data_IF_178534938728
#
_entry.id   IF_178534938728
#
_cell.length_a   1.000
_cell.length_b   1.000
_cell.length_c   1.000
_cell.angle_alpha   90.00
_cell.angle_beta   90.00
_cell.angle_gamma   90.00
#
_symmetry.space_group_name_H-M   'P 1'
#
loop_
_entity.id
_entity.type
_entity.pdbx_description
1 polymer ?
#
# COMPACT_ATOMS: atom_id res chain seq x y z
N UNK A 1 12.61 -91.17 -11.25
CA UNK A 1 13.89 -89.71 -10.76
C UNK A 1 13.34 -88.57 -11.35
N UNK A 2 13.59 -87.89 -10.70
CA UNK A 2 13.87 -86.37 -10.90
C UNK A 2 13.73 -85.46 -11.92
N UNK A 3 13.04 -84.07 -12.10
CA UNK A 3 13.27 -82.89 -11.11
C UNK A 3 11.96 -81.73 -11.73
N UNK A 4 11.61 -81.31 -10.87
CA UNK A 4 11.17 -79.95 -11.25
C UNK A 4 11.38 -78.78 -11.23
N UNK A 5 11.65 -78.08 -12.15
CA UNK A 5 12.62 -76.58 -12.68
C UNK A 5 11.51 -75.22 -12.78
N UNK A 6 10.62 -75.00 -12.04
CA UNK A 6 10.05 -73.33 -12.19
C UNK A 6 10.88 -72.40 -12.95
N UNK A 7 10.51 -71.07 -13.50
CA UNK A 7 11.47 -70.66 -13.97
C UNK A 7 11.49 -69.30 -12.65
N UNK A 8 12.47 -68.64 -13.06
CA UNK A 8 12.76 -67.49 -12.10
C UNK A 8 12.03 -65.91 -12.62
N UNK A 9 11.44 -65.10 -12.32
CA UNK A 9 11.23 -64.33 -12.56
C UNK A 9 12.39 -63.09 -12.41
N UNK A 10 12.61 -62.75 -13.23
CA UNK A 10 13.69 -61.81 -13.14
C UNK A 10 12.96 -60.38 -13.10
N UNK A 11 12.92 -59.78 -11.72
CA UNK A 11 12.28 -58.23 -11.42
C UNK A 11 13.48 -57.32 -11.97
N UNK A 12 13.20 -56.82 -12.60
CA UNK A 12 13.94 -55.73 -13.53
C UNK A 12 14.51 -54.71 -12.42
N UNK A 13 15.69 -55.02 -12.24
CA UNK A 13 16.96 -53.41 -10.98
C UNK A 13 16.28 -52.36 -11.48
N UNK A 14 16.07 -51.69 -12.43
CA UNK A 14 15.87 -50.54 -13.42
C UNK A 14 14.47 -49.87 -13.02
N UNK A 15 13.99 -50.37 -12.68
CA UNK A 15 12.51 -49.86 -11.94
C UNK A 15 12.18 -49.13 -10.96
N UNK A 16 13.01 -49.64 -9.39
CA UNK A 16 13.18 -49.61 -8.16
C UNK A 16 14.31 -47.99 -8.15
N UNK A 17 14.68 -47.81 -8.76
CA UNK A 17 16.03 -46.88 -8.67
C UNK A 17 14.98 -45.23 -8.80
N UNK A 18 14.37 -45.12 -9.31
CA UNK A 18 13.28 -43.98 -9.87
C UNK A 18 12.69 -43.99 -8.83
N UNK A 19 12.01 -44.20 -8.14
CA UNK A 19 11.05 -43.97 -7.22
C UNK A 19 12.05 -43.69 -5.89
N UNK A 20 13.31 -44.34 -5.50
CA UNK A 20 14.29 -43.82 -4.71
C UNK A 20 14.57 -42.36 -4.78
N UNK A 21 14.62 -42.35 -6.27
CA UNK A 21 15.45 -40.66 -6.59
C UNK A 21 14.35 -39.89 -6.21
N UNK A 22 13.36 -39.96 -6.46
CA UNK A 22 12.07 -39.25 -6.66
C UNK A 22 11.57 -38.99 -4.98
N UNK A 23 11.96 -39.84 -4.36
CA UNK A 23 11.60 -39.52 -3.21
C UNK A 23 12.74 -39.00 -2.12
N UNK A 24 13.97 -38.68 -2.71
CA UNK A 24 15.32 -38.47 -2.11
C UNK A 24 14.99 -36.96 -2.57
N UNK A 25 14.50 -36.49 -3.45
CA UNK A 25 14.39 -35.11 -4.21
C UNK A 25 12.91 -34.51 -3.07
N UNK A 26 11.94 -34.91 -2.88
CA UNK A 26 10.65 -34.85 -1.94
C UNK A 26 11.03 -34.48 -0.64
N UNK A 27 11.52 -35.49 -0.44
CA UNK A 27 12.90 -35.23 1.78
C UNK A 27 13.47 -34.09 1.49
N UNK A 28 14.59 -33.97 0.20
CA UNK A 28 15.21 -32.77 0.52
C UNK A 28 14.65 -31.28 -0.10
N UNK A 29 13.19 -31.17 -0.56
CA UNK A 29 12.40 -30.43 -0.59
C UNK A 29 11.86 -30.24 0.25
N UNK A 30 11.30 -31.26 1.17
CA UNK A 30 10.65 -30.94 2.58
C UNK A 30 11.55 -30.60 3.40
N UNK A 31 12.97 -30.83 3.49
CA UNK A 31 13.49 -30.17 4.31
C UNK A 31 14.42 -28.85 4.21
N UNK A 32 13.78 -28.31 3.25
CA UNK A 32 14.01 -26.94 3.11
C UNK A 32 12.59 -25.88 3.68
N UNK A 33 13.72 -24.97 4.66
CA UNK A 33 13.12 -24.46 5.75
C UNK A 33 12.12 -23.37 4.59
N UNK A 34 10.94 -23.17 5.73
CA UNK A 34 9.84 -21.74 4.91
C UNK A 34 11.06 -20.72 4.33
N UNK A 35 10.84 -19.76 3.39
CA UNK A 35 11.45 -18.96 3.79
C UNK A 35 10.31 -17.66 4.46
N UNK A 36 10.50 -17.05 5.36
CA UNK A 36 9.73 -16.13 5.99
C UNK A 36 8.98 -15.05 4.98
N UNK A 37 7.58 -15.20 4.74
CA UNK A 37 6.71 -14.33 4.13
C UNK A 37 6.55 -13.68 4.87
N UNK A 38 7.18 -12.11 4.44
CA UNK A 38 6.62 -10.71 5.29
C UNK A 38 5.74 -10.40 5.04
N UNK A 39 4.54 -11.16 4.88
CA UNK A 39 3.40 -10.26 4.56
C UNK A 39 2.78 -9.23 5.76
N UNK A 40 2.47 -8.00 5.17
CA UNK A 40 2.12 -7.08 6.22
C UNK A 40 0.63 -7.13 6.72
N UNK A 41 0.01 -7.15 8.14
CA UNK A 41 -1.01 -7.27 8.43
C UNK A 41 -2.06 -5.84 8.57
N UNK A 42 -2.94 -6.11 7.64
CA UNK A 42 -4.33 -4.34 7.67
C UNK A 42 -4.93 -4.98 8.52
N UNK A 43 -5.58 -4.27 9.31
CA UNK A 43 -6.50 -4.12 9.92
C UNK A 43 -7.97 -3.72 8.88
N UNK A 44 -9.09 -3.78 8.94
CA UNK A 44 -10.05 -3.06 8.00
C UNK A 44 -10.29 -1.76 8.40
N UNK A 45 -10.21 -0.79 7.21
CA UNK A 45 -10.16 0.67 7.29
C UNK A 45 -11.38 0.68 8.16
N UNK A 46 -11.16 2.28 9.12
CA UNK A 46 -12.02 2.50 9.62
C UNK A 46 -12.03 4.43 9.62
N UNK A 47 -13.24 4.98 10.10
CA UNK A 47 -13.35 6.45 10.33
C UNK A 47 -12.05 6.93 10.69
N UNK A 48 -11.57 7.78 10.56
CA UNK A 48 -10.21 8.78 10.77
C UNK A 48 -10.14 10.07 10.56
N UNK A 49 -9.80 10.69 11.55
CA UNK A 49 -10.17 12.35 11.40
C UNK A 49 -8.51 12.41 11.50
N UNK A 50 -7.98 13.85 10.76
CA UNK A 50 -6.36 14.00 10.27
C UNK A 50 -6.89 15.56 10.65
N UNK A 51 -5.97 16.06 11.87
CA UNK A 51 -6.08 17.90 12.41
C UNK A 51 -4.77 18.30 11.05
N UNK A 52 -5.14 19.37 11.34
CA UNK A 52 -4.03 20.89 10.59
C UNK A 52 -2.94 20.47 12.11
N UNK A 53 -1.98 21.15 11.89
CA UNK A 53 -0.96 21.40 12.68
C UNK A 53 -1.77 22.48 13.87
N UNK A 54 -2.23 23.43 13.38
CA UNK A 54 -2.54 24.54 14.62
C UNK A 54 -4.28 24.05 15.11
N UNK A 55 -5.15 23.12 14.47
CA UNK A 55 -5.92 22.33 14.76
C UNK A 55 -7.33 23.30 14.29
N UNK A 56 -7.17 23.78 13.12
CA UNK A 56 -8.19 25.24 12.48
C UNK A 56 -8.94 23.94 11.28
N UNK A 57 -8.38 23.04 11.37
CA UNK A 57 -9.01 22.04 10.12
C UNK A 57 -8.75 21.16 10.51
N UNK A 58 -9.60 20.45 10.37
CA UNK A 58 -10.44 18.31 10.23
C UNK A 58 -10.25 17.84 9.21
N UNK A 59 -9.66 16.68 8.57
CA UNK A 59 -10.34 16.06 7.49
C UNK A 59 -10.22 14.67 7.89
N UNK A 60 -11.72 14.31 7.70
CA UNK A 60 -12.25 13.14 7.84
C UNK A 60 -12.56 12.63 7.00
N UNK A 61 -11.84 11.42 7.51
CA UNK A 61 -11.62 9.86 5.75
C UNK A 61 -12.96 9.03 6.34
N UNK A 62 -13.71 8.97 5.51
CA UNK A 62 -14.84 7.60 5.52
C UNK A 62 -14.47 6.75 4.86
N UNK A 63 -13.90 5.50 4.93
CA UNK A 63 -13.81 4.36 4.29
C UNK A 63 -15.04 3.64 3.18
N UNK A 64 -14.34 3.24 2.17
CA UNK A 64 -15.37 2.37 1.38
C UNK A 64 -15.94 1.10 2.35
N UNK A 65 -17.16 0.87 2.13
CA UNK A 65 -17.78 -0.18 3.01
C UNK A 65 -17.09 -1.55 2.20
N UNK A 66 -16.45 -2.37 2.97
CA UNK A 66 -16.32 -3.45 2.24
C UNK A 66 -17.26 -4.96 3.31
N UNK A 67 -17.13 -6.06 2.33
CA UNK A 67 -17.91 -6.90 2.94
C UNK A 67 -16.94 -7.75 4.49
N UNK A 68 -15.52 -7.64 3.96
CA UNK A 68 -14.59 -8.51 4.51
C UNK A 68 -13.13 -8.25 3.99
N UNK A 69 -12.22 -7.92 4.92
CA UNK A 69 -10.78 -8.08 4.06
C UNK A 69 -10.95 -9.58 3.54
N UNK A 70 -11.11 -10.77 3.56
CA UNK A 70 -10.86 -11.89 2.75
C UNK A 70 -11.80 -11.85 1.27
N UNK A 71 -12.93 -10.99 1.77
CA UNK A 71 -13.62 -10.63 0.29
C UNK A 71 -12.92 -9.92 -0.53
N UNK A 72 -12.12 -8.93 0.12
CA UNK A 72 -11.57 -7.87 -0.74
C UNK A 72 -10.24 -8.51 -1.55
N UNK A 73 -9.62 -9.31 -0.80
CA UNK A 73 -8.45 -10.47 -1.48
C UNK A 73 -9.22 -11.27 -2.74
N UNK A 74 -9.89 -11.78 -1.96
CA UNK A 74 -10.70 -12.82 -3.53
C UNK A 74 -10.61 -12.52 -4.59
N UNK A 75 -11.42 -11.59 -4.21
CA UNK A 75 -11.97 -10.68 -5.61
C UNK A 75 -10.90 -9.68 -6.47
N UNK A 76 -9.57 -9.13 -5.42
CA UNK A 76 -8.48 -9.13 -6.18
C UNK A 76 -7.80 -9.86 -7.06
N UNK A 77 -7.39 -11.28 -6.56
CA UNK A 77 -7.06 -12.34 -6.86
C UNK A 77 -7.66 -13.13 -8.42
N UNK A 78 -8.92 -12.97 -8.07
CA UNK A 78 -10.02 -13.41 -9.44
C UNK A 78 -10.49 -12.34 -10.51
N UNK A 79 -9.84 -10.99 -10.12
CA UNK A 79 -9.86 -10.19 -10.96
C UNK A 79 -11.12 -9.28 -11.23
N UNK A 80 -12.21 -9.59 -10.02
CA UNK A 80 -13.49 -8.62 -10.26
C UNK A 80 -13.13 -7.55 -9.11
N UNK A 81 -13.53 -6.45 -9.76
CA UNK A 81 -13.67 -5.18 -9.33
C UNK A 81 -15.46 -4.63 -9.05
N UNK A 82 -15.08 -3.52 -8.30
CA UNK A 82 -14.87 -3.44 -7.33
C UNK A 82 -14.73 -4.22 -6.00
N UNK A 83 -12.99 -4.52 -5.81
CA UNK A 83 -12.91 -5.76 -5.03
C UNK A 83 -13.55 -5.56 -3.43
N UNK A 84 -13.90 -6.74 -2.81
CA UNK A 84 -15.00 -6.37 -1.92
C UNK A 84 -15.79 -5.89 -1.32
N UNK A 85 -16.35 -5.49 -2.40
CA UNK A 85 -17.41 -4.31 -2.49
C UNK A 85 -18.70 -4.78 -1.76
N UNK A 86 -19.06 -4.06 -0.64
CA UNK A 86 -20.85 -4.26 -0.46
C UNK A 86 -21.60 -4.09 -1.30
N UNK A 87 -22.58 -5.01 -1.45
CA UNK A 87 -24.37 -4.23 -2.23
C UNK A 87 -24.64 -3.09 -1.97
N UNK A 88 -24.39 -2.52 -3.03
CA UNK A 88 -25.56 -1.11 -2.30
C UNK A 88 -24.78 -0.12 -1.56
N UNK A 89 -23.21 -0.39 -1.25
CA UNK A 89 -21.97 0.33 -0.65
C UNK A 89 -21.81 1.24 -1.25
N UNK A 90 -21.01 2.86 -1.01
CA UNK A 90 -20.08 3.10 -1.87
C UNK A 90 -19.34 2.95 -2.80
N UNK A 91 -18.86 3.36 -3.63
CA UNK A 91 -17.88 2.79 -4.42
C UNK A 91 -16.34 3.35 -4.32
N UNK A 92 -16.36 4.37 -3.36
CA UNK A 92 -14.53 4.81 -2.99
C UNK A 92 -15.02 5.45 -1.93
N UNK A 93 -13.63 5.83 -1.55
CA UNK A 93 -13.81 6.59 -0.06
C UNK A 93 -13.92 7.66 -0.06
N UNK A 94 -14.34 8.61 0.92
CA UNK A 94 -15.12 9.94 0.96
C UNK A 94 -14.20 10.73 1.98
N UNK A 95 -13.60 11.64 1.89
CA UNK A 95 -13.28 12.98 2.16
C UNK A 95 -14.03 14.04 2.65
N UNK A 96 -14.14 14.02 4.13
CA UNK A 96 -14.80 15.99 4.41
C UNK A 96 -13.75 16.47 5.03
N UNK A 97 -13.51 17.82 4.28
CA UNK A 97 -12.63 18.57 5.16
C UNK A 97 -13.49 19.72 5.99
N UNK A 98 -13.03 20.37 7.06
CA UNK A 98 -14.38 20.90 7.99
C UNK A 98 -12.94 22.17 8.63
N UNK A 99 -13.78 23.27 8.82
CA UNK A 99 -12.96 24.26 9.60
C UNK A 99 -13.85 24.52 11.26
N UNK A 100 -12.66 24.52 12.12
CA UNK A 100 -13.22 24.90 13.62
C UNK A 100 -14.01 26.28 13.26
N UNK A 101 -15.29 26.36 14.46
CA UNK A 101 -15.52 27.50 14.93
C UNK A 101 -14.93 27.51 15.96
N UNK A 102 -15.54 28.74 16.47
CA UNK A 102 -15.07 29.65 17.92
C UNK A 102 -15.94 28.85 18.95
N UNK A 103 -16.72 28.25 18.69
CA UNK A 103 -17.79 27.41 19.92
C UNK A 103 -16.77 26.02 19.99
N UNK A 104 -15.73 25.72 19.10
CA UNK A 104 -14.98 24.39 19.13
C UNK A 104 -15.81 23.47 18.28
N UNK A 105 -16.40 23.32 17.67
CA UNK A 105 -17.51 22.18 16.43
C UNK A 105 -16.61 22.25 15.25
N UNK A 106 -16.94 21.45 14.13
CA UNK A 106 -16.02 21.68 12.64
C UNK A 106 -17.32 22.14 11.83
N UNK A 107 -16.91 22.56 10.92
CA UNK A 107 -18.17 22.68 10.06
C UNK A 107 -17.28 22.50 8.58
N UNK A 108 -18.65 21.77 7.86
CA UNK A 108 -18.17 21.31 6.46
C UNK A 108 -17.64 22.50 5.55
N UNK A 109 -16.16 22.06 5.12
CA UNK A 109 -15.89 23.51 4.02
C UNK A 109 -16.22 22.87 2.61
N UNK A 110 -15.51 21.31 2.39
CA UNK A 110 -15.75 20.42 1.29
C UNK A 110 -16.15 19.03 1.66
N UNK A 111 -17.09 18.30 0.87
CA UNK A 111 -17.46 16.98 0.77
C UNK A 111 -16.59 16.12 -0.41
N UNK A 112 -16.17 15.14 -0.73
CA UNK A 112 -15.93 14.83 -2.35
C UNK A 112 -15.28 13.50 -1.62
N UNK A 113 -15.57 12.45 -2.76
CA UNK A 113 -15.20 11.18 -2.83
C UNK A 113 -13.91 11.01 -2.93
N UNK A 114 -12.96 10.41 -2.49
CA UNK A 114 -11.33 10.50 -2.93
C UNK A 114 -10.71 9.45 -3.92
N UNK A 115 -10.03 9.80 -4.44
CA UNK A 115 -9.57 9.14 -5.57
C UNK A 115 -8.71 7.83 -4.94
N UNK A 116 -8.67 7.20 -3.76
CA UNK A 116 -8.53 5.88 -2.66
C UNK A 116 -9.61 5.39 -2.82
N UNK A 117 -9.74 4.16 -3.66
CA UNK A 117 -10.45 2.93 -4.17
C UNK A 117 -11.37 2.80 -2.17
N UNK A 118 -10.08 2.04 -1.34
CA UNK A 118 -10.85 1.58 -0.04
C UNK A 118 -10.88 3.20 1.00
N UNK A 119 -9.22 3.56 1.12
CA UNK A 119 -9.10 4.37 2.24
C UNK A 119 -7.79 4.90 1.86
N UNK A 120 -7.64 5.87 2.06
CA UNK A 120 -5.91 5.98 1.86
C UNK A 120 -5.42 5.74 3.38
N UNK A 121 -3.78 5.45 3.28
CA UNK A 121 -3.29 4.76 4.75
C UNK A 121 -3.05 5.84 5.83
N UNK A 122 -2.56 7.26 5.06
CA UNK A 122 -2.76 8.57 5.61
C UNK A 122 -2.96 9.53 5.01
N UNK A 123 -3.04 10.88 5.83
CA UNK A 123 -3.24 12.04 5.19
C UNK A 123 -2.77 12.97 5.78
N UNK A 124 -2.72 14.26 5.14
CA UNK A 124 -2.35 15.95 5.97
C UNK A 124 -3.15 17.06 5.35
N UNK A 125 -3.36 17.68 6.23
CA UNK A 125 -3.93 19.20 6.25
C UNK A 125 -3.06 20.04 6.59
N UNK A 126 -2.72 21.12 5.50
CA UNK A 126 -2.64 22.37 5.42
C UNK A 126 -2.97 23.28 6.57
N UNK A 127 -2.07 23.86 7.17
CA UNK A 127 -2.52 24.73 8.57
C UNK A 127 -3.07 25.78 7.89
N UNK A 128 -3.22 26.92 6.49
CA UNK A 128 -4.37 27.14 6.04
C UNK A 128 -5.59 26.50 5.31
N UNK A 129 -5.77 25.33 5.62
CA UNK A 129 -6.51 24.15 5.37
C UNK A 129 -7.15 24.71 3.66
N UNK A 130 -6.37 24.95 3.36
CA UNK A 130 -6.32 25.05 1.84
C UNK A 130 -6.28 23.67 0.93
N UNK A 131 -5.06 23.21 1.29
CA UNK A 131 -4.60 21.91 1.04
C UNK A 131 -5.19 21.02 1.92
N UNK A 132 -5.22 19.23 1.40
CA UNK A 132 -5.25 18.23 1.13
C UNK A 132 -4.31 16.68 0.71
N UNK A 133 -3.47 16.28 1.66
CA UNK A 133 -2.83 15.46 0.66
C UNK A 133 -2.92 14.08 1.64
N UNK A 134 -3.35 12.92 0.42
CA UNK A 134 -3.43 11.86 1.10
C UNK A 134 -2.41 10.49 0.64
N UNK A 135 -2.00 9.73 1.57
CA UNK A 135 -1.23 8.45 0.88
C UNK A 135 -1.21 7.51 1.17
N UNK A 136 -1.15 6.97 -0.51
CA UNK A 136 -1.00 5.47 -0.47
C UNK A 136 -2.46 4.72 -0.34
N UNK A 137 -2.73 3.68 -0.67
CA UNK A 137 -4.21 3.22 -0.40
C UNK A 137 -4.31 1.53 0.45
N UNK A 138 -4.90 1.61 1.03
CA UNK A 138 -5.26 0.66 1.80
C UNK A 138 -4.72 -0.65 1.29
N UNK A 139 -4.03 -1.75 1.59
CA UNK A 139 -3.62 -2.80 0.99
C UNK A 139 -2.69 -2.80 -0.34
N UNK A 140 -2.25 -1.60 -0.53
CA UNK A 140 -1.79 -1.22 -2.02
C UNK A 140 -0.82 0.44 -1.95
N UNK A 141 0.07 -0.13 -0.63
CA UNK A 141 1.20 1.09 -0.61
C UNK A 141 2.23 0.83 -1.45
N UNK A 142 2.15 2.64 -2.14
CA UNK A 142 3.27 2.08 -2.58
C UNK A 142 3.09 2.10 -4.12
N UNK A 143 1.54 1.49 -4.73
CA UNK A 143 1.13 1.20 -5.57
C UNK A 143 0.04 1.46 -6.53
N UNK A 144 -0.23 2.09 -7.64
CA UNK A 144 -1.04 2.68 -8.74
C UNK A 144 -1.06 4.11 -8.65
N UNK A 145 -1.63 4.88 -9.03
CA UNK A 145 -1.62 6.21 -8.91
C UNK A 145 -1.83 7.16 -8.54
N UNK A 146 -2.28 6.32 -7.10
CA UNK A 146 -2.81 7.18 -6.07
C UNK A 146 -2.13 7.52 -4.73
N UNK A 147 -0.52 7.15 -5.45
CA UNK A 147 0.45 6.84 -3.50
C UNK A 147 0.55 8.02 -2.95
N UNK A 148 0.23 9.28 -4.14
CA UNK A 148 -0.12 11.18 -3.73
C UNK A 148 -0.76 11.73 -4.15
N UNK A 149 -2.04 12.38 -3.26
CA UNK A 149 -2.53 12.80 -4.47
C UNK A 149 -3.12 14.27 -3.49
N UNK A 150 -3.25 15.38 -4.68
CA UNK A 150 -2.82 16.35 -3.47
C UNK A 150 -4.56 16.77 -4.10
N UNK A 151 -4.98 17.38 -2.91
CA UNK A 151 -6.46 18.34 -3.04
C UNK A 151 -6.15 19.79 -3.10
N UNK A 152 -7.18 20.42 -3.44
CA UNK A 152 -7.30 22.10 -3.34
C UNK A 152 -8.36 21.79 -2.60
N UNK A 153 -8.70 23.59 -2.28
CA UNK A 153 -9.39 24.45 -1.24
C UNK A 153 -11.19 23.87 -1.54
N UNK A 154 -11.22 23.33 -2.63
CA UNK A 154 -13.04 22.82 -2.97
C UNK A 154 -12.95 21.48 -3.11
N UNK A 155 -12.00 20.62 -2.56
CA UNK A 155 -11.27 19.19 -2.62
C UNK A 155 -11.11 18.71 -4.37
N UNK A 156 -11.41 19.16 -5.03
CA UNK A 156 -10.60 18.86 -6.31
C UNK A 156 -9.33 18.15 -6.37
N UNK A 157 -9.30 17.34 -7.40
CA UNK A 157 -7.73 16.96 -7.73
C UNK A 157 -6.97 18.15 -8.23
N UNK A 158 -5.87 18.14 -7.65
CA UNK A 158 -4.56 19.46 -8.20
C UNK A 158 -3.57 18.22 -8.90
N UNK A 159 -3.45 17.32 -8.24
CA UNK A 159 -2.58 16.25 -8.43
C UNK A 159 -2.57 14.83 -8.10
N UNK A 160 -2.43 13.61 -9.44
CA UNK A 160 -2.26 12.49 -8.54
C UNK A 160 -0.57 11.89 -8.67
N UNK A 161 0.21 11.39 -7.76
CA UNK A 161 1.39 10.78 -8.52
C UNK A 161 1.52 9.15 -7.68
N UNK A 162 2.09 7.99 -9.24
CA UNK A 162 2.45 6.84 -8.44
C UNK A 162 3.91 6.69 -8.10
N UNK A 163 4.47 5.92 -7.88
CA UNK A 163 5.83 6.15 -7.23
C UNK A 163 6.57 7.04 -8.57
N UNK A 164 6.40 6.03 -9.98
CA UNK A 164 7.32 6.56 -10.98
C UNK A 164 7.20 7.72 -11.29
N UNK A 165 6.02 8.65 -11.11
CA UNK A 165 5.98 10.43 -11.50
C UNK A 165 7.17 11.01 -10.27
N UNK A 166 7.75 10.54 -9.34
CA UNK A 166 8.55 10.83 -8.27
C UNK A 166 9.92 10.27 -8.53
N UNK A 167 9.46 8.55 -8.81
CA UNK A 167 10.96 8.56 -9.03
C UNK A 167 11.49 7.55 -10.16
N UNK A 168 12.43 7.23 -10.34
CA UNK A 168 13.57 6.35 -11.60
C UNK A 168 12.80 5.48 -11.19
N UNK A 169 12.68 3.84 -11.77
CA UNK A 169 12.74 2.89 -11.81
C UNK A 169 13.72 1.79 -10.92
N UNK A 170 15.16 2.76 -10.65
CA UNK A 170 16.02 2.04 -10.48
C UNK A 170 16.22 2.50 -8.66
N UNK A 171 15.26 4.01 -8.54
CA UNK A 171 15.06 4.06 -7.14
C UNK A 171 14.14 3.30 -6.45
N UNK A 172 12.98 2.93 -7.35
CA UNK A 172 11.74 2.18 -6.45
C UNK A 172 12.04 1.32 -6.67
N UNK A 173 12.62 0.58 -7.37
CA UNK A 173 13.05 -1.14 -7.23
C UNK A 173 14.39 -1.19 -5.75
N UNK A 174 15.03 -0.27 -5.15
CA UNK A 174 16.02 -0.08 -4.24
C UNK A 174 15.28 -0.19 -2.63
N UNK A 175 13.67 0.48 -2.62
CA UNK A 175 12.90 0.66 -1.81
C UNK A 175 12.61 -0.89 -1.19
N UNK A 176 12.18 -0.33 0.63
CA UNK A 176 11.97 -1.83 1.29
C UNK A 176 10.30 -1.93 0.78
N UNK A 177 10.43 -3.44 0.31
CA UNK A 177 9.09 -3.98 0.37
C UNK A 177 8.95 -5.24 1.12
N UNK A 178 7.59 -5.32 1.52
CA UNK A 178 7.49 -6.56 1.61
C UNK A 178 6.23 -7.36 0.24
N UNK A 179 5.35 -8.22 0.67
CA UNK A 179 4.76 -9.63 -0.70
C UNK A 179 3.44 -8.53 -1.14
N UNK A 180 3.10 -7.32 -0.37
CA UNK A 180 1.97 -6.49 -0.62
C UNK A 180 2.52 -4.73 -0.70
N UNK A 181 3.77 -4.49 -0.58
CA UNK A 181 3.67 -3.03 0.01
C UNK A 181 4.85 -2.63 -0.80
N UNK A 182 5.37 -1.25 -0.88
CA UNK A 182 6.58 -0.23 -1.09
C UNK A 182 6.58 0.18 0.39
N UNK A 183 7.52 0.17 1.10
CA UNK A 183 7.81 1.73 1.95
C UNK A 183 8.43 2.49 1.58
N UNK A 184 8.04 2.83 1.01
CA UNK A 184 8.49 4.69 0.53
C UNK A 184 8.88 5.07 0.87
N UNK A 185 7.99 5.72 1.93
CA UNK A 185 8.81 7.43 2.91
C UNK A 185 7.58 7.09 3.91
N UNK A 186 8.02 8.24 4.57
CA UNK A 186 7.18 8.34 6.06
C UNK A 186 7.15 9.90 6.53
N UNK A 187 6.64 10.38 6.76
CA UNK A 187 6.69 11.80 8.18
C UNK A 187 7.15 13.03 6.63
N UNK A 188 5.65 12.82 6.00
CA UNK A 188 5.45 14.04 4.90
C UNK A 188 5.29 15.06 5.44
N UNK A 189 5.12 16.07 5.29
CA UNK A 189 5.11 17.23 5.76
C UNK A 189 4.71 18.54 5.25
N UNK A 190 3.90 19.44 5.22
CA UNK A 190 4.09 21.17 4.49
C UNK A 190 5.55 21.70 5.11
N UNK A 191 6.08 22.42 3.95
CA UNK A 191 6.83 23.26 4.43
C UNK A 191 6.76 24.74 5.00
N UNK A 192 7.51 25.15 5.38
CA UNK A 192 7.20 26.64 6.35
C UNK A 192 6.27 27.82 5.89
N UNK A 193 6.18 27.36 4.87
CA UNK A 193 5.70 28.79 4.02
C UNK A 193 4.44 28.00 3.44
N UNK A 194 3.96 26.80 3.50
CA UNK A 194 2.92 25.98 3.39
C UNK A 194 2.53 25.87 1.58
N UNK A 195 3.65 26.24 0.91
CA UNK A 195 3.51 26.20 -0.36
C UNK A 195 3.63 24.83 -1.18
N UNK A 196 5.21 23.88 -0.29
CA UNK A 196 5.45 22.72 -0.90
C UNK A 196 4.78 21.84 0.04
N UNK A 197 4.75 20.41 -0.80
CA UNK A 197 4.52 19.26 -0.16
C UNK A 197 5.74 18.79 0.15
N UNK A 198 6.37 18.33 1.16
CA UNK A 198 8.05 17.62 1.42
C UNK A 198 8.05 16.62 1.85
N UNK A 199 8.19 15.52 0.50
CA UNK A 199 8.36 14.28 0.84
C UNK A 199 9.25 13.34 1.06
N UNK A 200 9.19 12.83 2.34
CA UNK A 200 10.28 11.89 2.86
C UNK A 200 10.69 10.56 2.45
N UNK A 201 11.22 10.89 1.26
CA UNK A 201 11.30 8.80 0.71
C UNK A 201 12.54 7.91 1.03
N UNK A 202 12.67 6.87 1.44
CA UNK A 202 13.52 6.36 2.28
C UNK A 202 14.63 6.48 1.33
N UNK A 203 15.85 6.34 1.61
CA UNK A 203 17.13 6.49 0.87
C UNK A 203 18.44 5.35 0.90
N UNK A 204 17.61 4.41 1.39
CA UNK A 204 18.26 3.60 1.67
C UNK A 204 17.51 1.76 1.98
N UNK A 205 17.72 0.85 1.44
CA UNK A 205 16.84 -0.55 2.06
C UNK A 205 16.34 -0.37 3.58
N UNK A 206 16.28 0.37 4.38
CA UNK A 206 15.95 0.31 5.58
C UNK A 206 14.36 0.49 5.67
N UNK A 207 13.40 0.04 6.62
CA UNK A 207 12.12 -0.32 6.66
C UNK A 207 12.33 1.53 7.63
N UNK A 208 11.23 2.27 6.96
CA UNK A 208 10.66 3.56 7.20
C UNK A 208 10.98 3.78 8.79
N UNK A 209 10.20 2.55 9.25
CA UNK A 209 10.34 2.24 10.66
C UNK A 209 11.37 2.64 11.42
N UNK A 210 12.93 1.94 10.79
CA UNK A 210 13.98 2.17 11.64
C UNK A 210 14.43 3.41 11.87
N UNK A 211 15.33 3.36 13.26
CA UNK A 211 15.63 4.37 13.79
C UNK A 211 16.52 5.01 13.12
N UNK A 212 17.32 4.28 12.59
CA UNK A 212 18.89 5.00 11.57
C UNK A 212 18.12 4.95 9.88
N UNK A 213 16.92 4.60 9.72
CA UNK A 213 16.64 5.21 8.46
C UNK A 213 16.49 6.48 7.82
N UNK A 214 17.19 6.62 6.75
CA UNK A 214 17.73 7.77 5.65
C UNK A 214 16.70 8.39 4.73
N UNK A 215 16.39 9.89 4.79
CA UNK A 215 15.63 9.99 3.62
C UNK A 215 15.90 11.56 3.15
N UNK A 216 15.41 10.92 1.64
CA UNK A 216 15.57 12.04 0.27
C UNK A 216 14.49 13.21 0.66
N UNK A 217 14.69 13.76 0.33
CA UNK A 217 13.31 14.97 0.05
C UNK A 217 13.32 15.48 -1.08
N UNK A 218 12.07 15.36 -1.22
CA UNK A 218 11.01 15.63 -2.52
C UNK A 218 10.61 17.06 -2.63
N UNK A 219 10.48 17.83 -3.12
CA UNK A 219 9.85 18.76 -2.86
C UNK A 219 8.70 18.96 -4.31
N UNK A 220 7.21 19.45 -3.76
CA UNK A 220 6.38 19.38 -4.85
C UNK A 220 5.68 20.79 -4.30
N UNK A 221 5.72 21.56 -5.08
CA UNK A 221 5.00 22.90 -5.36
C UNK A 221 3.31 22.48 -5.43
N UNK A 222 2.11 22.64 -4.48
CA UNK A 222 1.32 22.46 -3.93
C UNK A 222 0.32 23.04 -4.73
N UNK A 223 -0.07 24.10 -5.50
CA UNK A 223 -0.90 24.83 -5.94
C UNK A 223 -0.77 24.31 -7.49
N UNK A 224 0.26 23.89 -7.92
CA UNK A 224 0.16 22.66 -9.64
C UNK A 224 0.69 21.74 -9.59
N UNK A 225 1.05 20.81 -8.69
CA UNK A 225 1.75 19.62 -8.24
C UNK A 225 3.07 19.73 -9.60
N UNK A 226 3.75 20.43 -9.25
CA UNK A 226 4.87 20.33 -9.90
C UNK A 226 6.17 19.51 -9.17
N UNK A 227 6.74 18.88 -9.61
CA UNK A 227 7.77 18.13 -8.82
C UNK A 227 9.17 19.32 -8.79
N UNK A 228 9.87 19.50 -7.97
CA UNK A 228 11.04 20.65 -7.76
C UNK A 228 12.15 19.17 -7.63
N UNK A 229 12.61 18.97 -8.83
CA UNK A 229 14.15 17.99 -8.54
C UNK A 229 15.18 18.86 -7.54
N UNK A 230 15.60 18.94 -6.55
CA UNK A 230 16.68 19.68 -5.45
C UNK A 230 17.82 18.70 -6.30
N UNK A 231 18.21 19.27 -7.29
CA UNK A 231 20.42 18.64 -8.03
C UNK A 231 20.93 18.33 -6.66
#
# INVERSE_FOLDING_TARGET
MIHSGLPKIGMSRHLQLHHWSLFLVLVVALLLPPAPAYADSWALPVTRDYFSENRDFRFTVIPRELRSQLGYFSDKVTGRDPAGQLPGGALAATGILSRRRADGSYNPVWQKTLSNDVAPVSAIVSPSGEYVVTFDNWHSMGYGRNVVVIYGPDGMVIREFGLNDLLSTDETERLPRTVSSIWWGRGHHFDESGKFLVLRIAANRKMPSDRDAQFRLLHIELATGRVLTTG
#
